data_IF_874096930757
#
_entry.id   IF_874096930757
#
_cell.length_a   1.000
_cell.length_b   1.000
_cell.length_c   1.000
_cell.angle_alpha   90.00
_cell.angle_beta   90.00
_cell.angle_gamma   90.00
#
_symmetry.space_group_name_H-M   'P 1'
#
loop_
_entity.id
_entity.type
_entity.pdbx_description
1 polymer ?
#
# COMPACT_ATOMS: atom_id res chain seq x y z
N UNK A 1 -28.97 -2.08 17.54
CA UNK A 1 -27.50 -2.27 16.59
C UNK A 1 -27.35 -2.44 15.81
N UNK A 2 -26.58 -1.65 15.08
CA UNK A 2 -26.01 -2.09 13.63
C UNK A 2 -24.85 -3.19 13.65
N UNK A 3 -24.61 -4.28 13.01
CA UNK A 3 -24.16 -5.11 12.98
C UNK A 3 -22.94 -4.48 12.05
N UNK A 4 -22.01 -4.38 12.93
CA UNK A 4 -20.37 -3.87 12.24
C UNK A 4 -19.90 -5.25 11.20
N UNK A 5 -19.80 -5.59 10.08
CA UNK A 5 -19.02 -6.76 9.37
C UNK A 5 -17.56 -6.64 9.10
N UNK A 6 -16.61 -7.53 9.12
CA UNK A 6 -15.61 -7.75 8.55
C UNK A 6 -15.25 -7.98 7.29
N UNK A 7 -14.54 -6.97 6.55
CA UNK A 7 -13.98 -7.40 5.37
C UNK A 7 -14.23 -9.10 5.14
N UNK A 8 -14.77 -9.33 4.11
CA UNK A 8 -15.15 -10.76 4.11
C UNK A 8 -14.55 -11.86 2.67
N UNK A 9 -14.40 -12.86 2.39
CA UNK A 9 -13.31 -13.31 1.66
C UNK A 9 -13.47 -13.62 0.07
N UNK A 10 -14.90 -13.41 -0.12
CA UNK A 10 -15.05 -13.52 -1.84
C UNK A 10 -15.20 -11.82 -2.70
N UNK A 11 -15.21 -10.62 -1.95
CA UNK A 11 -15.39 -9.53 -1.92
C UNK A 11 -13.62 -8.52 -2.36
N UNK A 12 -13.31 -8.98 -3.45
CA UNK A 12 -12.12 -8.10 -3.92
C UNK A 12 -12.53 -6.61 -3.82
N UNK A 13 -11.74 -5.77 -3.02
CA UNK A 13 -11.95 -4.14 -3.10
C UNK A 13 -10.93 -3.32 -3.83
N UNK A 14 -11.61 -2.37 -4.30
CA UNK A 14 -10.50 -1.27 -4.93
C UNK A 14 -9.91 -0.03 -4.38
N UNK A 15 -9.11 0.36 -4.51
CA UNK A 15 -8.32 1.62 -3.97
C UNK A 15 -9.18 2.78 -4.15
N UNK A 16 -9.62 3.53 -3.20
CA UNK A 16 -10.51 4.81 -3.49
C UNK A 16 -10.02 5.60 -5.11
N UNK A 17 -11.09 6.28 -5.91
CA UNK A 17 -10.62 6.79 -7.02
C UNK A 17 -10.20 7.87 -6.38
N UNK A 18 -10.10 8.66 -5.59
CA UNK A 18 -9.34 9.72 -5.51
C UNK A 18 -8.63 9.99 -4.00
N UNK A 19 -7.26 10.41 -4.57
CA UNK A 19 -6.49 10.86 -2.65
C UNK A 19 -7.17 11.94 -2.16
N UNK A 20 -7.40 12.14 -0.63
CA UNK A 20 -7.31 13.28 0.16
C UNK A 20 -6.54 14.40 -0.10
N UNK A 21 -7.29 15.44 -0.49
CA UNK A 21 -5.98 16.93 -0.64
C UNK A 21 -5.29 16.51 0.97
N UNK A 22 -5.41 16.69 1.93
CA UNK A 22 -5.09 16.53 2.96
C UNK A 22 -3.62 15.66 2.85
N UNK A 23 -4.06 14.50 2.57
CA UNK A 23 -2.62 13.35 2.27
C UNK A 23 -2.06 13.95 1.25
N UNK A 24 -2.33 14.37 -0.08
CA UNK A 24 -1.16 15.16 -1.06
C UNK A 24 -0.72 16.08 -0.40
N UNK A 25 -1.07 17.24 0.34
CA UNK A 25 -0.68 18.13 1.30
C UNK A 25 0.47 17.55 1.94
N UNK A 26 0.42 16.61 2.76
CA UNK A 26 1.04 15.68 3.87
C UNK A 26 2.43 15.17 2.96
N UNK A 27 2.11 14.58 1.67
CA UNK A 27 3.23 13.76 0.77
C UNK A 27 4.30 14.86 0.34
N UNK A 28 3.20 16.28 0.19
CA UNK A 28 4.73 17.38 -0.04
C UNK A 28 5.33 18.00 0.27
N UNK A 29 4.63 18.18 2.08
CA UNK A 29 5.57 18.65 3.18
C UNK A 29 6.85 17.64 3.57
N UNK A 30 6.66 16.53 3.29
CA UNK A 30 7.96 15.09 3.71
C UNK A 30 8.43 15.17 2.45
N UNK A 31 8.14 15.93 1.45
CA UNK A 31 9.29 15.69 0.26
C UNK A 31 10.11 16.86 0.09
N UNK A 32 9.46 18.29 0.74
CA UNK A 32 9.63 19.68 0.72
C UNK A 32 11.28 19.69 1.42
N UNK A 33 10.92 18.75 3.01
CA UNK A 33 11.98 18.16 3.50
C UNK A 33 13.21 18.19 2.67
N UNK A 34 13.00 17.15 2.34
CA UNK A 34 14.04 16.25 0.97
C UNK A 34 14.57 17.29 0.04
N UNK A 35 13.77 18.11 -0.44
CA UNK A 35 14.20 18.91 -1.77
C UNK A 35 14.64 20.05 -1.26
N UNK A 36 14.84 20.32 0.04
CA UNK A 36 16.03 21.61 0.70
C UNK A 36 17.43 21.28 0.14
N UNK A 37 17.92 19.89 0.02
CA UNK A 37 19.00 19.92 -0.34
C UNK A 37 18.98 19.36 -1.77
N UNK A 38 18.65 19.64 -2.76
CA UNK A 38 18.43 19.89 -4.51
C UNK A 38 17.81 21.19 -5.05
N UNK A 39 18.94 21.69 -5.68
CA UNK A 39 19.10 22.60 -6.26
C UNK A 39 17.98 22.76 -7.72
N UNK A 40 16.77 21.99 -7.85
CA UNK A 40 16.04 22.34 -8.72
C UNK A 40 14.79 22.48 -8.93
N UNK A 41 13.75 23.38 -9.33
CA UNK A 41 12.29 23.62 -9.45
C UNK A 41 11.85 22.18 -10.66
N UNK A 42 11.33 21.43 -9.71
CA UNK A 42 10.20 20.07 -10.53
C UNK A 42 8.91 20.45 -10.52
N UNK A 43 8.07 20.59 -11.29
CA UNK A 43 6.74 21.05 -11.28
C UNK A 43 6.14 20.03 -10.35
N UNK A 44 5.36 19.67 -9.54
CA UNK A 44 4.54 18.64 -8.65
C UNK A 44 4.00 18.04 -9.05
N UNK A 45 3.12 18.75 -9.95
CA UNK A 45 1.76 17.55 -9.86
C UNK A 45 1.75 16.98 -11.62
N UNK A 46 3.05 16.41 -11.89
CA UNK A 46 2.96 16.06 -12.93
C UNK A 46 4.01 15.03 -12.59
N UNK A 47 4.60 14.60 -11.33
CA UNK A 47 5.17 13.54 -10.57
C UNK A 47 4.65 12.75 -10.03
N UNK A 48 3.53 12.71 -9.09
CA UNK A 48 2.79 11.88 -8.88
C UNK A 48 1.81 11.34 -9.14
N UNK A 49 1.69 10.23 -9.18
CA UNK A 49 0.47 9.28 -9.92
C UNK A 49 -0.29 8.96 -8.91
N UNK A 50 -1.85 8.50 -8.78
CA UNK A 50 -2.47 7.87 -8.28
C UNK A 50 -2.46 6.37 -9.05
N UNK A 51 -2.18 5.34 -8.49
CA UNK A 51 -2.36 3.97 -8.96
C UNK A 51 -3.39 2.97 -8.74
N UNK A 52 -4.37 3.03 -9.47
CA UNK A 52 -5.54 2.31 -9.37
C UNK A 52 -5.84 0.92 -9.79
N UNK A 53 -4.92 0.51 -10.41
CA UNK A 53 -5.07 -0.79 -10.38
C UNK A 53 -4.71 -2.41 -9.78
N UNK A 54 -4.12 -1.63 -8.16
CA UNK A 54 -3.71 -2.64 -7.24
C UNK A 54 -5.59 -3.39 -6.59
N UNK A 55 -5.59 -4.35 -5.94
CA UNK A 55 -6.92 -5.19 -5.60
C UNK A 55 -6.19 -5.45 -4.44
N UNK A 56 -7.45 -5.38 -3.48
CA UNK A 56 -7.03 -6.37 -1.99
C UNK A 56 -8.72 -6.90 -1.24
N UNK A 57 -8.24 -7.99 -0.36
CA UNK A 57 -9.12 -8.63 0.31
C UNK A 57 -8.75 -8.65 1.50
N UNK A 58 -9.53 -9.41 2.73
CA UNK A 58 -9.10 -9.45 3.61
C UNK A 58 -9.78 -11.28 4.31
N UNK A 59 -9.02 -11.56 4.78
CA UNK A 59 -9.03 -13.13 5.17
C UNK A 59 -9.54 -13.03 6.92
N UNK A 60 -10.42 -13.13 7.35
CA UNK A 60 -10.71 -13.27 9.16
C UNK A 60 -10.54 -14.02 9.61
N UNK A 61 -10.58 -15.32 9.08
CA UNK A 61 -10.52 -17.11 9.63
C UNK A 61 -8.97 -16.93 9.84
N UNK A 62 -8.17 -16.40 8.88
CA UNK A 62 -6.23 -16.56 9.08
C UNK A 62 -5.89 -15.20 9.85
N UNK A 63 -7.06 -14.04 9.78
CA UNK A 63 -6.29 -12.70 9.82
C UNK A 63 -5.11 -12.09 8.95
N UNK A 64 -5.00 -12.63 7.73
CA UNK A 64 -4.56 -12.30 6.47
C UNK A 64 -4.98 -11.04 5.85
N UNK A 65 -4.21 -10.12 5.79
CA UNK A 65 -4.45 -9.07 4.55
C UNK A 65 -3.86 -8.99 3.16
N UNK A 66 -4.28 -9.37 2.23
CA UNK A 66 -3.72 -9.33 0.60
C UNK A 66 -4.18 -8.36 -0.05
N UNK A 67 -3.09 -7.93 -0.63
CA UNK A 67 -2.90 -6.60 -1.70
C UNK A 67 -2.33 -7.41 -3.11
N UNK A 68 -2.64 -7.11 -4.20
CA UNK A 68 -2.52 -7.76 -5.54
C UNK A 68 -2.13 -6.79 -7.00
N UNK A 69 -1.36 -6.20 -6.84
CA UNK A 69 -0.86 -5.47 -8.37
C UNK A 69 -1.02 -6.50 -9.73
N UNK A 70 -1.15 -7.37 -9.67
CA UNK A 70 -1.44 -7.98 -10.93
C UNK A 70 -2.17 -9.48 -10.74
N UNK A 71 -3.33 -9.60 -11.51
CA UNK A 71 -4.30 -11.24 -11.44
C UNK A 71 -3.22 -12.52 -11.08
N UNK A 72 -3.74 -13.03 -10.36
CA UNK A 72 -3.40 -14.59 -9.99
C UNK A 72 -2.59 -15.52 -11.53
N UNK A 73 -2.85 -14.76 -12.49
CA UNK A 73 -2.71 -15.41 -13.66
C UNK A 73 -1.24 -15.17 -14.47
N UNK A 74 -0.76 -14.09 -14.01
CA UNK A 74 0.72 -13.77 -13.55
C UNK A 74 1.55 -14.67 -13.49
N UNK A 75 1.20 -15.79 -12.86
CA UNK A 75 1.84 -16.93 -12.80
C UNK A 75 2.80 -16.65 -11.24
N UNK A 76 2.67 -17.08 -10.47
CA UNK A 76 3.54 -17.95 -9.07
C UNK A 76 4.64 -17.92 -9.27
N UNK A 77 5.71 -17.43 -9.15
CA UNK A 77 7.46 -18.41 -8.77
C UNK A 77 7.93 -18.49 -7.11
N UNK A 78 7.70 -17.62 -6.38
CA UNK A 78 7.75 -17.62 -4.71
C UNK A 78 7.95 -16.41 -4.44
N UNK A 79 8.08 -16.34 -3.11
CA UNK A 79 7.86 -15.26 -2.02
C UNK A 79 8.68 -15.66 -1.36
N UNK A 80 8.76 -13.92 -0.58
CA UNK A 80 10.07 -13.92 0.40
C UNK A 80 9.17 -13.03 1.79
N UNK A 81 10.01 -13.14 2.60
CA UNK A 81 9.99 -12.12 3.68
C UNK A 81 10.58 -10.70 3.66
N UNK A 82 9.47 -9.76 3.43
CA UNK A 82 10.10 -8.57 3.95
C UNK A 82 10.40 -8.05 5.48
N UNK A 83 9.71 -8.43 5.97
CA UNK A 83 9.62 -8.54 7.59
C UNK A 83 9.23 -9.79 8.37
N UNK A 84 9.87 -10.21 8.84
CA UNK A 84 9.71 -11.86 9.61
C UNK A 84 8.78 -11.74 10.08
N UNK A 85 7.34 -13.08 10.10
CA UNK A 85 6.27 -13.37 10.38
C UNK A 85 5.49 -12.00 9.98
N UNK A 86 5.29 -10.94 9.45
CA UNK A 86 4.66 -10.11 9.25
C UNK A 86 3.75 -9.65 7.84
N UNK A 87 5.13 -9.31 6.97
CA UNK A 87 5.23 -9.03 5.38
C UNK A 87 5.43 -9.98 4.51
N UNK A 88 4.68 -10.58 3.36
CA UNK A 88 5.40 -12.00 2.48
C UNK A 88 5.31 -10.70 1.31
N UNK A 89 5.84 -11.06 0.70
CA UNK A 89 6.22 -10.43 -0.66
C UNK A 89 6.02 -11.62 -1.52
N UNK A 90 5.00 -11.64 -2.92
CA UNK A 90 5.01 -13.05 -4.00
C UNK A 90 5.70 -12.20 -5.41
N UNK A 91 6.07 -13.17 -5.78
CA UNK A 91 6.99 -12.72 -7.40
C UNK A 91 6.62 -13.40 -7.59
N UNK A 92 6.13 -13.21 -9.23
CA UNK A 92 5.57 -13.93 -10.43
C UNK A 92 6.90 -14.74 -11.07
N UNK A 93 6.84 -15.40 -12.58
CA UNK A 93 7.52 -15.76 -13.30
C UNK A 93 8.24 -14.86 -14.02
N UNK A 94 8.21 -13.11 -13.86
CA UNK A 94 9.59 -12.68 -14.55
C UNK A 94 10.36 -12.00 -13.36
N UNK A 95 10.12 -12.73 -12.12
CA UNK A 95 10.67 -11.87 -10.58
C UNK A 95 10.29 -10.48 -10.40
N UNK A 96 8.92 -10.24 -10.98
CA UNK A 96 8.30 -8.84 -10.78
C UNK A 96 7.20 -9.33 -9.16
N UNK A 97 7.43 -7.90 -8.04
CA UNK A 97 6.50 -8.05 -7.65
C UNK A 97 4.82 -8.08 -8.12
N UNK A 98 4.16 -9.29 -7.39
CA UNK A 98 2.66 -9.36 -7.97
C UNK A 98 1.02 -8.92 -7.06
N UNK A 99 1.85 -9.53 -5.43
CA UNK A 99 1.06 -9.61 -4.48
C UNK A 99 1.78 -9.08 -3.08
N UNK A 100 1.27 -8.93 -2.01
CA UNK A 100 1.77 -8.53 -0.52
C UNK A 100 0.84 -8.54 0.48
N UNK A 101 1.16 -9.66 1.31
CA UNK A 101 0.76 -10.73 2.02
C UNK A 101 1.10 -9.98 3.37
N UNK A 102 -0.22 -9.37 4.21
CA UNK A 102 0.49 -9.02 5.80
C UNK A 102 -0.10 -9.96 6.63
N UNK A 103 0.46 -10.58 7.72
CA UNK A 103 -0.08 -11.66 8.71
C UNK A 103 -0.67 -10.89 9.36
N UNK A 104 -1.50 -11.07 10.61
CA UNK A 104 -1.79 -11.22 11.99
C UNK A 104 -2.11 -9.74 11.76
N UNK A 105 -3.52 -9.57 10.46
CA UNK A 105 -3.39 -7.94 9.64
C UNK A 105 -4.04 -6.99 10.87
N UNK A 106 -4.98 -7.83 11.42
CA UNK A 106 -5.91 -7.04 12.58
C UNK A 106 -4.83 -6.43 13.54
N UNK A 107 -3.80 -6.86 13.44
CA UNK A 107 -2.72 -6.71 14.91
C UNK A 107 -1.69 -5.50 14.42
N UNK A 108 -1.11 -6.14 13.17
CA UNK A 108 -0.36 -5.33 12.56
C UNK A 108 -0.25 -4.04 11.93
N UNK A 109 -1.33 -3.69 10.95
CA UNK A 109 -2.15 -2.16 10.82
C UNK A 109 -2.41 -1.52 11.45
N UNK A 110 -2.13 -0.05 11.46
CA UNK A 110 -2.46 0.91 12.05
C UNK A 110 -4.00 1.17 11.92
N UNK A 111 -4.96 0.65 11.00
CA UNK A 111 -5.81 0.77 10.32
C UNK A 111 -6.57 -0.43 10.99
N UNK A 112 -8.50 -0.53 11.19
CA UNK A 112 -9.04 -1.32 11.61
C UNK A 112 -9.51 -1.91 9.61
N UNK A 113 -10.43 -3.48 9.58
CA UNK A 113 -10.57 -4.33 8.51
C UNK A 113 -11.67 -4.25 8.71
N UNK A 114 -12.81 -3.72 9.38
CA UNK A 114 -14.13 -3.58 9.33
C UNK A 114 -14.36 -2.79 8.23
N UNK A 115 -15.58 -3.15 7.46
CA UNK A 115 -16.50 -2.85 6.38
C UNK A 115 -17.05 -1.61 7.23
N UNK A 116 -16.60 -0.37 7.48
CA UNK A 116 -16.92 0.94 7.38
C UNK A 116 -15.99 2.11 7.62
N UNK A 117 -16.45 3.14 7.26
CA UNK A 117 -15.88 4.37 6.95
C UNK A 117 -15.66 4.81 8.58
N UNK A 118 -16.53 4.59 9.58
CA UNK A 118 -16.30 5.25 10.61
C UNK A 118 -14.82 4.40 12.08
N UNK A 119 -14.17 5.49 12.68
CA UNK A 119 -12.63 4.89 13.54
C UNK A 119 -13.64 4.05 14.61
N UNK A 120 -12.69 3.18 14.69
CA UNK A 120 -13.22 1.79 15.53
C UNK A 120 -11.82 1.63 16.55
N UNK A 121 -12.18 1.77 18.03
CA UNK A 121 -10.78 1.34 18.80
C UNK A 121 -9.65 2.38 18.78
N UNK A 122 -10.17 3.46 18.51
CA UNK A 122 -9.35 4.42 17.69
C UNK A 122 -8.00 4.45 16.54
N UNK A 123 -9.08 3.20 15.85
CA UNK A 123 -7.85 2.84 14.57
C UNK A 123 -8.93 3.71 13.39
N UNK A 124 -8.30 4.07 12.47
CA UNK A 124 -8.78 4.73 11.06
C UNK A 124 -9.61 3.59 10.41
N UNK A 125 -10.09 3.58 9.61
CA UNK A 125 -10.58 2.51 8.19
C UNK A 125 -9.79 2.61 7.45
N UNK A 126 -9.45 0.94 6.91
CA UNK A 126 -8.73 1.20 5.96
C UNK A 126 -9.16 1.46 4.52
N UNK A 127 -8.39 2.41 3.85
CA UNK A 127 -8.24 2.57 2.59
C UNK A 127 -6.84 2.77 2.34
N UNK A 128 -7.07 1.75 0.79
CA UNK A 128 -5.59 2.08 0.11
C UNK A 128 -5.03 3.00 -0.93
N UNK A 129 -4.25 3.49 -0.65
CA UNK A 129 -3.39 4.67 -1.89
C UNK A 129 -1.95 4.39 -2.13
N UNK A 130 -2.62 4.01 -3.54
CA UNK A 130 -1.06 3.65 -4.02
C UNK A 130 -0.61 5.01 -4.67
N UNK A 131 0.61 5.50 -4.37
CA UNK A 131 1.50 6.60 -4.79
C UNK A 131 2.63 6.33 -5.53
N UNK A 132 2.43 6.61 -7.27
CA UNK A 132 3.55 6.43 -7.67
C UNK A 132 4.57 7.61 -7.69
N UNK A 133 5.84 8.23 -7.35
CA UNK A 133 6.52 9.37 -7.56
C UNK A 133 7.03 8.74 -8.81
N UNK A 134 6.87 9.18 -10.30
CA UNK A 134 7.90 9.49 -11.39
C UNK A 134 9.11 9.53 -11.17
N UNK A 135 9.68 10.90 -10.76
CA UNK A 135 11.16 11.29 -10.42
C UNK A 135 11.97 9.76 -9.92
N UNK A 136 11.57 9.92 -8.85
CA UNK A 136 12.03 8.35 -7.67
C UNK A 136 12.44 7.37 -8.07
N UNK A 137 11.11 7.25 -9.40
CA UNK A 137 10.82 5.15 -9.59
C UNK A 137 10.01 4.87 -8.18
N UNK A 138 9.12 5.55 -7.64
CA UNK A 138 9.28 5.17 -5.90
C UNK A 138 7.46 4.45 -5.86
N UNK A 139 7.04 3.54 -6.11
CA UNK A 139 5.59 3.13 -5.45
C UNK A 139 5.45 3.45 -3.67
N UNK A 140 4.72 4.22 -3.48
CA UNK A 140 4.12 4.01 -1.94
C UNK A 140 3.01 3.86 -1.60
N UNK A 141 2.64 2.37 -0.86
CA UNK A 141 1.01 2.30 -0.46
C UNK A 141 0.68 2.62 0.79
N UNK A 142 -0.36 3.51 0.91
CA UNK A 142 -0.84 4.20 2.53
C UNK A 142 -1.94 3.15 2.84
N UNK A 143 -2.03 2.97 3.85
CA UNK A 143 -3.20 2.51 4.53
C UNK A 143 -4.27 2.67 5.19
N UNK A 144 -4.42 4.27 4.94
CA UNK A 144 -5.30 4.87 5.51
C UNK A 144 -5.03 6.34 4.94
N UNK A 145 -5.86 7.21 4.80
CA UNK A 145 -5.80 8.93 4.54
C UNK A 145 -5.07 10.16 4.96
N UNK A 146 -4.53 9.43 5.86
CA UNK A 146 -3.79 10.39 6.75
C UNK A 146 -2.21 9.54 6.82
N UNK A 147 -1.45 10.43 7.01
CA UNK A 147 0.21 10.49 7.50
C UNK A 147 0.49 10.74 8.68
N UNK A 148 0.93 9.85 9.45
CA UNK A 148 1.49 10.04 10.92
C UNK A 148 2.28 10.66 10.68
N UNK A 149 2.76 11.77 11.15
CA UNK A 149 3.84 12.79 11.28
C UNK A 149 5.34 12.14 11.95
N UNK A 150 4.83 10.79 12.47
CA UNK A 150 5.83 10.13 13.35
C UNK A 150 6.46 8.75 12.08
N UNK A 151 5.69 8.60 10.81
CA UNK A 151 5.89 7.48 10.17
C UNK A 151 7.82 7.14 9.84
N UNK A 152 8.23 5.98 10.15
CA UNK A 152 9.48 5.36 9.97
C UNK A 152 9.65 4.92 9.24
N UNK A 153 10.37 4.58 7.81
CA UNK A 153 10.33 3.74 6.70
C UNK A 153 11.70 2.54 7.78
N UNK A 154 11.38 1.47 7.54
CA UNK A 154 12.37 0.79 8.06
C UNK A 154 12.77 -0.48 6.76
N UNK A 155 13.95 -0.71 6.13
CA UNK A 155 14.68 -1.48 5.73
C UNK A 155 14.05 -3.10 5.55
N UNK A 156 13.57 -3.56 4.59
CA UNK A 156 13.01 -4.76 4.59
C UNK A 156 14.48 -5.86 3.96
N UNK A 157 14.21 -6.84 4.87
CA UNK A 157 14.80 -7.75 4.32
C UNK A 157 15.35 -8.20 2.60
N UNK A 158 13.97 -7.90 2.28
CA UNK A 158 13.78 -7.86 0.66
C UNK A 158 14.16 -6.30 -0.11
N UNK A 159 15.48 -6.84 -1.02
CA UNK A 159 15.86 -5.47 -1.32
C UNK A 159 15.32 -4.30 -2.22
N UNK A 160 15.29 -2.89 -1.68
CA UNK A 160 14.33 -1.71 -2.21
C UNK A 160 12.95 -2.00 -1.89
N UNK A 161 12.68 -2.42 -1.13
CA UNK A 161 11.80 -2.61 -0.04
C UNK A 161 11.46 -2.19 1.28
N UNK A 162 10.80 -1.08 1.62
CA UNK A 162 10.73 -0.31 2.51
C UNK A 162 9.53 -0.49 3.69
N UNK A 163 9.38 -0.44 5.07
CA UNK A 163 7.80 -0.86 5.64
C UNK A 163 7.66 0.40 6.43
N UNK A 164 6.82 1.49 6.08
CA UNK A 164 6.67 2.73 6.81
C UNK A 164 5.88 2.18 7.93
N UNK A 165 6.25 2.25 9.17
CA UNK A 165 5.50 2.14 11.00
C UNK A 165 5.28 3.21 11.36
N UNK A 166 4.60 3.35 12.41
CA UNK A 166 3.99 4.25 13.21
C UNK A 166 4.90 4.02 14.67
N UNK A 167 4.90 4.80 15.84
CA UNK A 167 5.53 5.20 17.29
C UNK A 167 4.98 3.45 18.00
N UNK A 168 4.08 3.16 17.27
CA UNK A 168 3.49 2.08 18.06
C UNK A 168 3.90 0.22 17.21
N UNK A 169 4.84 0.76 16.22
CA UNK A 169 5.09 -0.28 15.30
C UNK A 169 4.68 -0.82 14.60
N UNK A 170 3.13 -0.03 14.12
CA UNK A 170 2.33 -0.86 13.36
C UNK A 170 2.78 -0.57 11.80
N UNK A 171 2.14 -0.92 11.03
CA UNK A 171 2.38 -0.71 9.62
C UNK A 171 1.41 0.05 9.29
N UNK A 172 1.73 1.56 8.36
CA UNK A 172 0.94 2.30 8.04
C UNK A 172 0.83 2.52 6.27
N UNK A 173 2.31 2.30 5.81
CA UNK A 173 2.84 2.29 4.35
C UNK A 173 3.76 0.92 3.91
N UNK A 174 3.90 0.89 2.59
CA UNK A 174 4.96 0.44 2.42
C UNK A 174 5.55 1.25 1.13
N UNK A 175 6.95 1.07 0.65
CA UNK A 175 7.79 1.39 -0.27
C UNK A 175 8.22 1.00 -0.93
N UNK A 176 8.17 1.12 -2.08
CA UNK A 176 8.92 0.07 -3.37
C UNK A 176 9.84 1.18 -4.10
N UNK A 177 11.48 0.94 -4.00
CA UNK A 177 11.63 1.89 -4.83
C UNK A 177 11.45 0.64 -6.38
N UNK A 178 12.44 1.46 -7.07
CA UNK A 178 12.30 1.07 -8.84
C UNK A 178 11.33 0.43 -9.51
N UNK A 179 9.95 1.06 -8.77
CA UNK A 179 8.89 0.01 -9.08
C UNK A 179 8.54 -0.18 -10.14
N UNK A 180 8.44 0.86 -11.25
CA UNK A 180 8.28 0.52 -12.58
C UNK A 180 8.91 -0.58 -13.36
N UNK A 181 10.17 -1.40 -12.56
CA UNK A 181 10.93 -2.93 -13.11
C UNK A 181 10.42 -4.15 -11.84
N UNK A 182 10.12 -3.52 -10.84
CA UNK A 182 10.21 -3.77 -9.40
C UNK A 182 8.80 -4.72 -9.40
N UNK A 183 7.64 -4.06 -9.19
CA UNK A 183 6.35 -4.41 -9.13
C UNK A 183 5.58 -4.00 -10.64
N UNK A 184 4.67 -5.59 -10.66
CA UNK A 184 4.26 -5.72 -11.69
C UNK A 184 3.02 -4.52 -11.54
N UNK A 185 2.38 -4.37 -12.87
CA UNK A 185 1.62 -3.34 -13.64
C UNK A 185 0.24 -3.92 -14.71
N UNK A 186 -0.32 -4.38 -13.88
CA UNK A 186 -1.97 -5.41 -14.33
C UNK A 186 -3.46 -5.22 -13.45
N UNK A 187 -3.52 -3.89 -14.04
CA UNK A 187 -5.35 -3.93 -13.85
C UNK A 187 -5.82 -3.12 -15.14
N UNK A 188 -5.94 -3.62 -16.35
CA UNK A 188 -7.04 -3.54 -17.21
C UNK A 188 -7.91 -4.68 -17.33
N UNK A 189 -9.08 -5.03 -17.13
CA UNK A 189 -9.85 -5.63 -17.90
C UNK A 189 -10.91 -4.47 -18.57
N UNK A 190 -10.74 -4.22 -19.64
CA UNK A 190 -10.95 -3.25 -20.56
C UNK A 190 -12.52 -4.73 -20.30
N UNK A 191 -13.46 -4.19 -20.24
CA UNK A 191 -14.96 -5.62 -20.56
C UNK A 191 -15.17 -4.55 -21.74
N UNK A 192 -15.22 -5.73 -22.63
CA UNK A 192 -16.73 -5.80 -23.49
C UNK A 192 -16.60 -4.27 -24.80
N UNK A 193 -16.38 -4.82 -25.77
CA UNK A 193 -17.19 -4.35 -26.90
C UNK A 193 -17.50 -5.37 -27.66
#
# INVERSE_FOLDING_TARGET
MATIKMLTIPEEHYPKPSVPEQLISQIQEQEDDIQAENKFPIDKDDLIFLRNDAIYRYDEEVDIFQMYFAKESAGYSHSEEAIENKVLISYDNDGKIFSVDIFKASKNLSCHLYDTQIEIDNKPPLVIYPIYHKFRDELRVYFHGSISPTIKFEKSEEEGIEVGMDDAKKIVALLFHDSSKKVRKDCQSYGGT
#
